data_IF_988655770859
#
_entry.id   IF_988655770859
#
_cell.length_a   1.000
_cell.length_b   1.000
_cell.length_c   1.000
_cell.angle_alpha   90.00
_cell.angle_beta   90.00
_cell.angle_gamma   90.00
#
_symmetry.space_group_name_H-M   'P 1'
#
loop_
_entity.id
_entity.type
_entity.pdbx_description
1 polymer ?
#
# COMPACT_ATOMS: atom_id res chain seq x y z
N UNK A 1 19.37 2.93 1.83
CA UNK A 1 18.87 1.14 1.64
C UNK A 1 17.11 1.31 1.56
N UNK A 2 17.06 2.24 1.97
CA UNK A 2 15.09 2.61 3.00
C UNK A 2 14.81 3.55 1.87
N UNK A 3 15.65 4.71 0.95
CA UNK A 3 15.28 5.46 0.21
C UNK A 3 15.18 4.68 -1.01
N UNK A 4 16.13 3.70 -1.44
CA UNK A 4 16.01 2.67 -2.51
C UNK A 4 14.42 2.14 -2.62
N UNK A 5 14.17 1.24 -1.16
CA UNK A 5 12.69 0.73 -1.32
C UNK A 5 11.73 1.68 -0.93
N UNK A 6 11.75 2.81 -0.67
CA UNK A 6 10.88 3.80 -0.92
C UNK A 6 10.60 4.51 -2.43
N UNK A 7 12.05 4.37 -2.68
CA UNK A 7 11.97 5.29 -4.52
C UNK A 7 11.09 3.73 -5.27
N UNK A 8 11.24 2.58 -5.05
CA UNK A 8 10.89 1.59 -5.98
C UNK A 8 9.68 1.65 -5.84
N UNK A 9 8.77 1.34 -4.68
CA UNK A 9 7.43 1.27 -4.22
C UNK A 9 6.76 2.46 -5.00
N UNK A 10 7.17 3.68 -4.41
CA UNK A 10 6.31 5.00 -5.31
C UNK A 10 6.32 5.28 -6.62
N UNK A 11 7.34 4.40 -7.67
CA UNK A 11 7.08 4.55 -8.62
C UNK A 11 7.15 3.03 -9.23
N UNK A 12 6.28 2.23 -8.66
CA UNK A 12 5.37 0.81 -8.68
C UNK A 12 6.41 0.05 -9.84
N UNK A 13 7.75 0.15 -9.16
CA UNK A 13 8.88 -0.98 -9.58
C UNK A 13 8.36 -1.94 -8.18
N UNK A 14 8.52 -2.98 -9.00
CA UNK A 14 8.57 -4.51 -7.86
C UNK A 14 10.18 -4.73 -7.39
N UNK A 15 10.35 -4.65 -5.70
CA UNK A 15 11.60 -5.07 -5.22
C UNK A 15 12.09 -5.94 -5.81
N UNK A 16 11.33 -7.09 -6.56
CA UNK A 16 12.32 -8.41 -7.42
C UNK A 16 13.00 -7.77 -8.35
N UNK A 17 12.91 -6.54 -8.94
CA UNK A 17 13.91 -6.04 -10.44
C UNK A 17 15.35 -5.64 -9.63
N UNK A 18 15.58 -5.27 -8.28
CA UNK A 18 16.68 -5.17 -7.92
C UNK A 18 17.79 -6.48 -7.87
N UNK A 19 16.72 -7.96 -7.97
CA UNK A 19 17.64 -9.21 -8.46
C UNK A 19 18.21 -9.28 -9.64
N UNK A 20 17.99 -7.91 -10.38
CA UNK A 20 18.52 -8.25 -11.93
C UNK A 20 19.83 -7.72 -12.17
N UNK A 21 20.78 -8.44 -12.94
CA UNK A 21 22.13 -8.13 -12.44
C UNK A 21 22.43 -6.61 -13.16
N UNK A 22 21.72 -6.55 -14.31
CA UNK A 22 22.18 -5.32 -15.00
C UNK A 22 21.38 -3.87 -14.17
N UNK A 23 20.26 -4.26 -13.60
CA UNK A 23 20.19 -2.89 -12.66
C UNK A 23 21.12 -2.67 -11.64
N UNK A 24 21.45 -3.84 -11.06
CA UNK A 24 22.32 -3.94 -10.05
C UNK A 24 23.58 -3.21 -10.66
N UNK A 25 24.34 -3.82 -11.27
CA UNK A 25 25.73 -2.82 -11.64
C UNK A 25 25.35 -1.79 -11.66
N UNK A 26 24.23 -1.35 -12.59
CA UNK A 26 24.02 0.41 -12.79
C UNK A 26 24.05 1.18 -11.29
N UNK A 27 23.74 0.47 -10.58
CA UNK A 27 23.54 1.08 -9.21
C UNK A 27 24.83 1.21 -8.20
N UNK A 28 24.91 0.10 -8.31
CA UNK A 28 26.97 0.06 -7.92
C UNK A 28 27.48 1.05 -8.18
N UNK A 29 27.70 0.94 -9.49
CA UNK A 29 28.62 1.77 -10.48
C UNK A 29 28.70 3.05 -10.31
N UNK A 30 27.43 4.01 -9.74
CA UNK A 30 26.80 5.74 -9.30
C UNK A 30 26.92 5.56 -8.17
N UNK A 31 26.44 4.64 -7.28
CA UNK A 31 26.41 4.86 -5.77
C UNK A 31 27.42 4.89 -5.37
N UNK A 32 28.47 4.06 -5.49
CA UNK A 32 29.95 3.32 -5.16
C UNK A 32 29.23 2.60 -3.76
N UNK A 33 28.35 1.93 -3.75
CA UNK A 33 27.78 1.10 -2.42
C UNK A 33 26.94 -0.22 -2.82
N UNK A 34 27.26 -1.31 -2.32
CA UNK A 34 26.74 -2.26 -2.54
C UNK A 34 24.92 -2.36 -2.30
N UNK A 35 24.07 -2.43 -3.06
CA UNK A 35 22.65 -3.17 -2.86
C UNK A 35 22.36 -4.19 -2.19
N UNK A 36 21.37 -3.41 -1.21
CA UNK A 36 20.51 -4.59 0.01
C UNK A 36 20.25 -5.76 -0.89
N UNK A 37 19.91 -7.32 -0.31
CA UNK A 37 18.86 -8.45 -1.49
C UNK A 37 17.50 -7.18 -1.14
N UNK A 38 16.78 -8.22 -1.91
CA UNK A 38 15.86 -8.07 -2.43
C UNK A 38 14.87 -8.45 -0.78
N UNK A 39 15.38 -10.00 -0.31
CA UNK A 39 14.89 -10.08 1.37
C UNK A 39 15.20 -9.22 2.13
N UNK A 40 16.42 -8.54 2.28
CA UNK A 40 16.96 -7.32 3.52
C UNK A 40 15.67 -6.10 2.90
N UNK A 41 15.21 -6.23 1.44
CA UNK A 41 14.46 -4.81 1.98
C UNK A 41 13.10 -4.81 2.29
N UNK A 42 12.66 -6.21 1.57
CA UNK A 42 11.25 -6.89 2.34
C UNK A 42 11.28 -7.06 4.06
N UNK A 43 12.07 -7.48 4.52
CA UNK A 43 11.89 -8.02 6.18
C UNK A 43 12.66 -6.48 6.94
N UNK A 44 13.42 -5.63 6.16
CA UNK A 44 13.72 -4.29 6.90
C UNK A 44 13.22 -2.97 6.42
N UNK A 45 12.64 -2.55 5.58
CA UNK A 45 12.23 -1.63 5.17
C UNK A 45 10.76 -1.68 4.24
N UNK A 46 10.40 -2.25 3.83
CA UNK A 46 8.87 -2.38 3.63
C UNK A 46 7.88 -1.88 4.72
N UNK A 47 8.19 -2.33 5.57
CA UNK A 47 7.43 -2.08 6.58
C UNK A 47 7.10 -0.69 7.34
N UNK A 48 8.24 -0.08 7.13
CA UNK A 48 8.76 1.63 7.67
C UNK A 48 7.96 2.12 6.13
N UNK A 49 8.31 1.91 5.08
CA UNK A 49 7.65 2.64 4.21
C UNK A 49 6.24 2.53 4.15
N UNK A 50 5.26 1.14 4.63
CA UNK A 50 3.99 1.59 4.82
C UNK A 50 3.27 1.75 5.57
N UNK A 51 4.17 1.82 6.89
CA UNK A 51 3.70 2.83 8.40
C UNK A 51 3.77 4.50 7.50
N UNK A 52 4.75 5.20 7.08
CA UNK A 52 4.96 6.04 6.42
C UNK A 52 4.13 6.52 5.83
N UNK A 53 3.39 5.17 4.78
CA UNK A 53 1.95 5.84 4.25
C UNK A 53 0.70 6.15 4.68
N UNK A 54 0.69 5.05 5.68
CA UNK A 54 -0.45 4.82 6.32
C UNK A 54 0.08 6.64 7.36
N UNK A 55 0.53 7.15 7.85
CA UNK A 55 1.02 7.98 8.75
C UNK A 55 0.40 9.44 7.97
N UNK A 56 1.00 8.90 6.63
CA UNK A 56 0.54 10.00 5.79
C UNK A 56 -0.68 10.56 5.06
N UNK A 57 -1.60 8.91 5.37
CA UNK A 57 -2.79 8.76 4.92
C UNK A 57 -3.57 9.30 6.20
N UNK A 58 -3.24 9.36 7.65
CA UNK A 58 -3.98 9.84 8.31
C UNK A 58 -3.68 11.53 8.68
N UNK A 59 -2.57 11.64 8.60
CA UNK A 59 -2.49 13.57 8.40
C UNK A 59 -3.57 14.00 7.22
N UNK A 60 -4.15 13.62 6.25
CA UNK A 60 -4.81 13.96 5.12
C UNK A 60 -6.01 13.75 5.52
N UNK A 61 -6.77 12.76 6.23
CA UNK A 61 -8.01 12.51 6.50
C UNK A 61 -8.32 13.29 7.91
N UNK A 62 -7.24 13.79 8.70
CA UNK A 62 -7.25 13.84 10.30
C UNK A 62 -8.42 14.99 10.42
N UNK A 63 -9.88 15.33 10.84
CA UNK A 63 -10.73 16.76 11.42
C UNK A 63 -11.40 16.78 10.00
N UNK A 64 -11.24 15.48 8.80
CA UNK A 64 -12.04 16.45 7.55
C UNK A 64 -12.98 14.64 7.86
N UNK A 65 -14.13 15.39 7.30
CA UNK A 65 -15.40 13.87 6.67
C UNK A 65 -15.00 13.00 5.98
N UNK A 66 -14.63 11.51 6.30
CA UNK A 66 -14.42 10.97 5.19
C UNK A 66 -16.10 9.94 4.37
N UNK A 67 -15.53 9.52 3.12
CA UNK A 67 -16.56 8.80 2.64
C UNK A 67 -15.80 7.41 2.56
N UNK A 68 -16.46 6.16 2.95
CA UNK A 68 -15.63 4.77 2.97
C UNK A 68 -16.48 4.20 0.98
N UNK A 69 -16.15 3.34 0.71
CA UNK A 69 -16.91 2.71 -0.44
C UNK A 69 -15.76 1.18 -0.42
N UNK A 70 -16.71 0.34 -0.45
CA UNK A 70 -15.84 -1.73 -0.22
C UNK A 70 -16.44 -1.89 -1.56
N UNK A 71 -15.39 -2.13 -2.01
CA UNK A 71 -15.39 -2.84 -3.40
C UNK A 71 -15.05 -4.01 -3.33
N UNK A 72 -16.40 -4.92 -3.72
CA UNK A 72 -16.62 -6.74 -3.76
C UNK A 72 -15.77 -7.27 -5.28
N UNK A 73 -14.69 -7.74 -5.72
CA UNK A 73 -14.18 -8.33 -6.73
C UNK A 73 -13.49 -9.82 -6.13
N UNK A 74 -14.09 -10.74 -7.62
CA UNK A 74 -13.79 -12.28 -7.30
C UNK A 74 -12.65 -12.42 -8.19
N UNK A 75 -11.78 -12.06 -7.76
CA UNK A 75 -10.50 -12.45 -8.88
C UNK A 75 -10.19 -13.84 -9.85
N UNK A 76 -9.48 -14.30 -10.47
CA UNK A 76 -9.19 -15.43 -11.88
C UNK A 76 -8.83 -16.53 -11.13
N UNK A 77 -8.79 -16.39 -9.73
CA UNK A 77 -8.90 -17.46 -8.88
C UNK A 77 -9.45 -18.02 -8.19
N UNK A 78 -10.90 -17.33 -8.11
CA UNK A 78 -12.02 -17.49 -7.08
C UNK A 78 -11.99 -17.26 -5.72
N UNK A 79 -10.91 -16.27 -5.50
CA UNK A 79 -10.66 -15.74 -4.54
C UNK A 79 -11.27 -14.68 -4.04
N UNK A 80 -12.20 -14.17 -3.31
CA UNK A 80 -13.27 -12.78 -2.73
C UNK A 80 -11.94 -11.94 -2.67
N UNK A 81 -11.82 -10.94 -3.21
CA UNK A 81 -11.12 -9.50 -2.66
C UNK A 81 -11.98 -8.60 -2.49
N UNK A 82 -11.88 -7.84 -1.29
CA UNK A 82 -12.48 -6.87 -1.22
C UNK A 82 -11.44 -5.41 -0.87
N UNK A 83 -11.45 -4.75 -1.55
CA UNK A 83 -11.38 -2.94 -1.63
C UNK A 83 -12.02 -2.15 -0.74
N UNK A 84 -10.97 -1.67 0.26
CA UNK A 84 -11.68 -0.47 0.81
C UNK A 84 -10.95 0.93 0.26
N UNK A 85 -11.75 1.43 -0.11
CA UNK A 85 -11.55 3.04 -0.42
C UNK A 85 -11.83 4.13 0.74
N UNK A 86 -11.08 5.39 0.78
CA UNK A 86 -11.60 5.91 1.61
C UNK A 86 -11.41 7.40 0.52
N UNK A 87 -12.13 8.68 1.24
CA UNK A 87 -12.09 9.69 0.63
C UNK A 87 -12.46 10.96 1.14
N UNK A 88 -11.87 11.91 1.41
CA UNK A 88 -11.99 12.86 1.98
C UNK A 88 -13.43 14.13 1.97
N UNK A 89 -14.40 14.39 2.75
CA UNK A 89 -15.60 14.97 1.59
C UNK A 89 -14.78 16.70 2.17
N UNK A 90 -14.62 17.49 1.22
CA UNK A 90 -14.38 18.45 1.05
C UNK A 90 -15.88 19.13 0.47
N UNK A 91 -16.11 20.61 0.85
CA UNK A 91 -16.99 22.02 0.61
C UNK A 91 -17.26 21.77 -0.63
N UNK A 92 -15.65 22.36 -1.08
CA UNK A 92 -15.36 23.14 -2.80
C UNK A 92 -14.81 22.29 -3.57
N UNK A 93 -13.75 20.82 -3.27
CA UNK A 93 -13.40 20.17 -4.27
C UNK A 93 -13.31 19.18 -4.49
N UNK A 94 -12.84 17.88 -4.95
CA UNK A 94 -12.67 16.85 -4.77
C UNK A 94 -11.37 16.58 -3.39
N UNK A 95 -11.66 16.04 -2.63
CA UNK A 95 -10.38 15.08 -1.58
C UNK A 95 -9.69 14.42 -2.29
N UNK A 96 -8.76 13.81 -1.37
CA UNK A 96 -7.72 12.90 -1.95
C UNK A 96 -8.43 11.58 -1.87
N UNK A 97 -8.16 10.34 -2.55
CA UNK A 97 -8.77 8.99 -2.26
C UNK A 97 -7.71 7.79 -2.46
N UNK A 98 -7.70 7.15 -1.27
CA UNK A 98 -7.06 6.34 -1.13
C UNK A 98 -7.56 4.73 -1.09
N UNK A 99 -6.49 3.46 -1.73
CA UNK A 99 -7.07 2.35 -1.01
C UNK A 99 -6.22 1.84 0.23
N UNK A 100 -7.13 1.88 0.99
CA UNK A 100 -6.57 1.92 2.62
C UNK A 100 -6.33 0.65 2.78
N UNK A 101 -6.88 -0.57 2.39
CA UNK A 101 -6.89 -1.99 2.51
C UNK A 101 -7.49 -2.89 1.66
N UNK A 102 -6.92 -3.51 1.19
CA UNK A 102 -7.44 -4.96 0.48
C UNK A 102 -7.15 -6.11 0.82
N UNK A 103 -8.44 -7.34 1.07
CA UNK A 103 -8.03 -8.43 1.99
C UNK A 103 -8.47 -9.44 1.29
N UNK A 104 -8.53 -10.55 1.24
CA UNK A 104 -8.97 -11.73 0.54
C UNK A 104 -10.41 -12.27 2.15
N UNK A 105 -11.08 -12.45 1.14
CA UNK A 105 -11.84 -12.73 2.00
C UNK A 105 -12.84 -14.53 1.87
N UNK A 106 -13.16 -14.76 3.24
CA UNK A 106 -13.16 -16.43 2.84
C UNK A 106 -14.57 -16.13 1.99
N UNK A 107 -15.38 -15.27 2.21
CA UNK A 107 -16.68 -15.27 1.50
C UNK A 107 -16.90 -14.06 1.32
N UNK A 108 -17.89 -13.28 0.22
CA UNK A 108 -18.44 -12.39 0.52
C UNK A 108 -19.93 -12.14 0.94
N UNK A 109 -20.30 -11.74 2.19
CA UNK A 109 -21.26 -11.45 2.37
C UNK A 109 -21.45 -10.90 3.78
N UNK A 110 -22.53 -9.64 4.08
CA UNK A 110 -22.67 -8.82 5.30
C UNK A 110 -21.54 -8.59 7.17
N UNK A 111 -21.44 -10.11 7.10
CA UNK A 111 -21.07 -10.11 8.16
C UNK A 111 -19.24 -10.10 7.66
N UNK A 112 -18.96 -10.66 7.01
CA UNK A 112 -17.04 -10.69 6.32
C UNK A 112 -16.82 -8.88 6.35
N UNK A 113 -17.48 -8.55 5.17
CA UNK A 113 -17.54 -7.15 5.13
C UNK A 113 -17.62 -6.06 6.38
N UNK A 114 -18.61 -6.45 7.60
CA UNK A 114 -18.42 -5.54 8.86
C UNK A 114 -17.55 -5.59 9.30
N UNK A 115 -16.88 -6.86 9.42
CA UNK A 115 -15.55 -7.30 10.07
C UNK A 115 -14.16 -6.25 9.74
N UNK A 116 -14.26 -6.70 8.17
CA UNK A 116 -13.14 -5.94 7.09
C UNK A 116 -13.14 -4.38 7.48
N UNK A 117 -14.84 -3.93 7.59
CA UNK A 117 -14.79 -2.44 7.70
C UNK A 117 -13.97 -2.10 8.67
N UNK A 118 -14.86 -2.51 9.83
CA UNK A 118 -14.17 -1.99 11.44
C UNK A 118 -12.89 -2.20 11.39
N UNK A 119 -12.25 -3.41 10.72
CA UNK A 119 -10.62 -3.91 11.26
C UNK A 119 -10.03 -2.75 10.12
N UNK A 120 -9.97 -2.18 9.39
CA UNK A 120 -9.82 -1.34 8.41
C UNK A 120 -9.57 0.25 8.73
N UNK A 121 -11.19 0.24 9.59
CA UNK A 121 -10.82 1.92 10.26
C UNK A 121 -9.70 2.03 11.15
N UNK A 122 -9.01 1.13 12.25
CA UNK A 122 -8.24 1.16 13.00
C UNK A 122 -7.04 1.33 12.76
N UNK A 123 -6.82 1.39 11.13
CA UNK A 123 -5.38 1.63 10.35
C UNK A 123 -5.89 3.50 10.26
N UNK A 124 -6.91 4.22 10.45
CA UNK A 124 -6.89 5.63 10.46
C UNK A 124 -6.62 6.51 11.92
#
# INVERSE_FOLDING_TARGET
SHDLCKALMCANIPLDKISNVQFRSFFEKYTLNDIPSVSTLRKTYTNDCYLEAIDQIRKDVVGNKIWVSIDETTDVQVRYIANIIIGTLLKDRSGKIYLLNTEVLEKANFSTITKLFDSSMFFL
#
